data_IF_969696026331
#
_entry.id   IF_969696026331
#
_cell.length_a   1.000
_cell.length_b   1.000
_cell.length_c   1.000
_cell.angle_alpha   90.00
_cell.angle_beta   90.00
_cell.angle_gamma   90.00
#
_symmetry.space_group_name_H-M   'P 1'
#
loop_
_entity.id
_entity.type
_entity.pdbx_description
1 polymer ?
#
# COMPACT_ATOMS: atom_id res chain seq x y z
N UNK A 1 -9.88 1.04 -18.71
CA UNK A 1 -8.51 1.36 -18.67
C UNK A 1 -7.05 1.03 -19.00
N UNK A 2 -6.41 0.43 -19.47
CA UNK A 2 -5.17 -0.44 -19.55
C UNK A 2 -4.31 0.33 -19.12
N UNK A 3 -3.44 0.35 -17.39
CA UNK A 3 -1.96 1.16 -16.79
C UNK A 3 -1.69 -0.17 -16.75
N UNK A 4 0.14 -0.28 -17.39
CA UNK A 4 0.90 -1.07 -17.26
C UNK A 4 2.03 -0.63 -16.14
N UNK A 5 2.67 -1.15 -15.22
CA UNK A 5 3.69 -0.89 -14.84
C UNK A 5 4.50 -0.53 -15.80
N UNK A 6 5.10 -1.24 -16.69
CA UNK A 6 6.26 -0.69 -17.93
C UNK A 6 6.11 0.90 -18.35
N UNK A 7 4.71 1.21 -18.52
CA UNK A 7 4.28 2.55 -18.79
C UNK A 7 4.34 3.37 -17.69
N UNK A 8 4.29 2.81 -16.57
CA UNK A 8 4.56 3.90 -15.66
C UNK A 8 5.71 3.83 -15.07
N UNK A 9 7.20 2.95 -14.98
CA UNK A 9 8.28 3.36 -15.09
C UNK A 9 9.01 4.09 -16.26
N UNK A 10 8.72 3.92 -17.49
CA UNK A 10 8.95 4.89 -18.89
C UNK A 10 8.57 6.71 -18.32
N UNK A 11 7.42 6.65 -18.02
CA UNK A 11 6.79 7.81 -17.66
C UNK A 11 7.73 8.59 -16.73
N UNK A 12 7.94 7.57 -15.47
CA UNK A 12 8.67 7.97 -14.34
C UNK A 12 10.14 8.51 -14.51
N UNK A 13 10.73 7.72 -16.06
CA UNK A 13 11.81 8.27 -16.08
C UNK A 13 12.30 9.47 -16.86
N UNK A 14 11.25 9.52 -17.83
CA UNK A 14 10.76 10.82 -18.57
C UNK A 14 11.34 11.82 -17.58
N UNK A 15 10.01 11.98 -16.89
CA UNK A 15 9.65 12.91 -15.64
C UNK A 15 10.88 13.36 -15.13
N UNK A 16 11.52 12.10 -14.50
CA UNK A 16 12.55 12.32 -13.54
C UNK A 16 14.31 13.20 -14.57
N UNK A 17 14.06 12.24 -15.24
CA UNK A 17 15.24 13.24 -16.50
C UNK A 17 14.53 14.97 -16.63
N UNK A 18 13.52 15.42 -17.35
CA UNK A 18 13.13 16.17 -16.88
C UNK A 18 13.31 17.38 -15.55
N UNK A 19 13.32 16.73 -14.48
CA UNK A 19 13.33 16.82 -13.29
C UNK A 19 15.22 17.67 -13.12
N UNK A 20 15.86 16.34 -13.19
CA UNK A 20 17.07 16.77 -13.41
C UNK A 20 17.68 17.64 -14.29
N UNK A 21 17.05 18.28 -15.27
CA UNK A 21 17.27 19.55 -16.31
C UNK A 21 16.87 20.34 -15.82
N UNK A 22 15.83 20.53 -15.01
CA UNK A 22 15.22 21.73 -14.37
C UNK A 22 16.03 22.14 -13.25
N UNK A 23 16.32 21.28 -12.47
CA UNK A 23 17.18 21.49 -11.07
C UNK A 23 18.63 21.57 -11.39
N UNK A 24 19.21 21.13 -12.60
CA UNK A 24 20.21 22.25 -13.39
C UNK A 24 20.27 23.42 -13.51
N UNK A 25 18.91 24.00 -13.90
CA UNK A 25 18.79 25.36 -13.95
C UNK A 25 18.52 26.33 -12.96
N UNK A 26 17.77 25.50 -12.19
CA UNK A 26 17.47 25.97 -10.90
C UNK A 26 18.80 26.44 -9.81
N UNK A 27 19.29 25.22 -9.91
CA UNK A 27 21.01 25.25 -9.42
C UNK A 27 21.68 26.36 -9.71
N UNK A 28 22.05 26.46 -10.94
CA UNK A 28 22.88 27.46 -11.83
C UNK A 28 22.50 29.09 -11.60
N UNK A 29 21.40 29.15 -10.99
CA UNK A 29 20.45 30.55 -10.69
C UNK A 29 20.50 30.53 -8.77
N UNK A 30 21.30 29.64 -8.68
CA UNK A 30 21.64 29.94 -6.70
C UNK A 30 19.94 29.11 -6.20
N UNK A 31 19.54 28.73 -6.93
CA UNK A 31 18.27 27.97 -6.37
C UNK A 31 17.99 26.47 -6.30
N UNK A 32 17.23 25.95 -5.57
CA UNK A 32 17.30 24.08 -4.82
C UNK A 32 15.86 23.76 -4.67
N UNK A 33 15.57 23.18 -5.89
CA UNK A 33 13.78 22.64 -6.26
C UNK A 33 13.46 21.13 -4.98
N UNK A 34 14.76 20.67 -3.98
CA UNK A 34 14.68 20.01 -2.82
C UNK A 34 14.52 20.58 -1.81
N UNK A 35 14.34 21.80 -1.49
CA UNK A 35 14.32 22.64 -0.14
C UNK A 35 12.41 23.00 -0.40
N UNK A 36 11.72 23.35 -1.10
CA UNK A 36 10.64 23.19 -1.49
C UNK A 36 9.96 22.24 -2.50
N UNK A 37 10.00 21.14 -1.64
CA UNK A 37 9.13 20.03 -1.85
C UNK A 37 7.64 20.38 -3.05
N UNK A 38 6.63 21.27 -1.83
CA UNK A 38 5.80 21.48 -2.55
C UNK A 38 5.46 22.30 -3.67
N UNK A 39 6.45 23.45 -3.98
CA UNK A 39 6.68 24.31 -5.33
C UNK A 39 7.09 23.09 -6.45
N UNK A 40 8.34 22.16 -6.13
CA UNK A 40 8.90 21.37 -6.85
C UNK A 40 7.63 20.33 -7.33
N UNK A 41 6.65 19.39 -6.24
CA UNK A 41 5.71 18.98 -6.88
C UNK A 41 4.56 20.02 -7.79
N UNK A 42 4.18 20.95 -7.82
CA UNK A 42 3.85 21.87 -8.42
C UNK A 42 4.01 22.12 -10.15
N UNK A 43 5.37 22.12 -10.11
CA UNK A 43 6.18 22.13 -11.70
C UNK A 43 6.47 20.88 -12.04
N UNK A 44 6.44 20.45 -11.21
CA UNK A 44 6.53 18.38 -11.87
C UNK A 44 5.12 17.80 -11.88
N UNK A 45 3.80 18.37 -12.19
CA UNK A 45 2.91 18.41 -12.25
C UNK A 45 2.57 17.62 -13.71
N UNK A 46 2.48 18.90 -14.06
CA UNK A 46 2.57 18.75 -15.96
C UNK A 46 2.95 18.12 -16.50
N UNK A 47 4.74 17.66 -16.25
CA UNK A 47 5.16 16.93 -16.97
C UNK A 47 4.95 15.14 -16.86
N UNK A 48 4.44 15.26 -15.24
CA UNK A 48 3.88 13.84 -15.18
C UNK A 48 2.56 13.48 -16.02
N UNK A 49 1.64 14.24 -15.83
CA UNK A 49 0.36 13.70 -16.81
C UNK A 49 1.37 13.89 -17.60
N UNK A 50 1.83 14.54 -18.48
CA UNK A 50 2.34 14.48 -20.09
C UNK A 50 3.16 13.12 -20.39
N UNK A 51 4.11 13.08 -19.64
CA UNK A 51 4.72 11.86 -19.84
C UNK A 51 3.92 10.16 -19.66
N UNK A 52 3.18 10.49 -18.44
CA UNK A 52 1.94 8.97 -18.62
C UNK A 52 1.13 9.47 -20.02
N UNK A 53 0.52 10.17 -20.20
CA UNK A 53 -0.19 10.42 -21.29
C UNK A 53 0.67 9.85 -22.53
N UNK A 54 1.90 9.96 -22.77
CA UNK A 54 2.27 9.62 -23.47
C UNK A 54 2.67 8.00 -24.17
N UNK A 55 2.80 7.46 -22.97
CA UNK A 55 3.28 6.06 -22.75
C UNK A 55 2.06 5.14 -22.51
N UNK A 56 0.73 5.87 -22.39
CA UNK A 56 -0.63 5.40 -22.32
C UNK A 56 -0.85 5.12 -23.63
N UNK A 57 -0.91 6.39 -24.62
CA UNK A 57 -0.98 5.78 -25.88
C UNK A 57 -0.78 4.91 -26.80
N UNK A 58 0.96 4.07 -26.03
CA UNK A 58 1.03 2.88 -26.44
C UNK A 58 0.10 1.56 -26.04
N UNK A 59 -1.17 1.91 -25.59
CA UNK A 59 -1.41 0.58 -24.81
C UNK A 59 -2.95 0.73 -24.65
N UNK A 60 -3.20 2.26 -25.25
CA UNK A 60 -4.91 2.22 -25.61
C UNK A 60 -5.15 3.28 -26.30
N UNK A 61 -6.13 2.85 -26.63
CA UNK A 61 -6.68 3.29 -28.33
C UNK A 61 -6.81 5.17 -28.46
N UNK A 62 -7.23 5.64 -27.39
CA UNK A 62 -7.09 7.09 -27.43
C UNK A 62 -6.71 7.32 -25.81
N UNK A 63 -5.19 8.38 -25.97
CA UNK A 63 -5.31 8.78 -24.80
C UNK A 63 -5.38 10.78 -24.96
N UNK A 64 -6.10 11.48 -24.06
CA UNK A 64 -6.16 13.00 -24.20
C UNK A 64 -5.68 13.39 -22.61
N UNK A 65 -4.48 14.44 -22.67
CA UNK A 65 -4.27 14.98 -21.40
C UNK A 65 -5.31 16.14 -21.23
N UNK A 66 -6.50 16.60 -20.71
CA UNK A 66 -7.22 17.32 -20.62
C UNK A 66 -7.16 18.31 -19.75
N UNK A 67 -6.47 19.01 -19.69
CA UNK A 67 -6.05 20.04 -17.98
C UNK A 67 -7.13 21.04 -17.84
N UNK A 68 -8.65 21.31 -18.46
CA UNK A 68 -9.59 22.09 -18.30
C UNK A 68 -9.81 22.13 -17.06
N UNK A 69 -10.72 22.99 -16.52
CA UNK A 69 -10.96 23.56 -15.00
C UNK A 69 -12.33 22.15 -15.30
N UNK A 70 -12.20 21.06 -13.91
CA UNK A 70 -13.33 20.39 -13.77
C UNK A 70 -13.80 19.10 -14.36
N UNK A 71 -12.70 18.66 -15.52
CA UNK A 71 -12.39 18.02 -16.07
C UNK A 71 -11.14 16.71 -15.48
N UNK A 72 -10.90 15.58 -15.53
CA UNK A 72 -10.01 14.80 -14.91
C UNK A 72 -8.61 14.99 -15.90
N UNK A 73 -7.53 14.79 -15.66
CA UNK A 73 -6.23 15.28 -15.80
C UNK A 73 -6.11 14.53 -17.22
N UNK A 74 -6.41 13.12 -17.09
CA UNK A 74 -6.42 12.43 -18.35
C UNK A 74 -7.79 11.56 -18.63
N UNK A 75 -7.90 11.37 -20.46
CA UNK A 75 -8.68 10.61 -20.30
C UNK A 75 -8.41 10.04 -21.54
N UNK A 76 -9.29 8.59 -21.03
CA UNK A 76 -8.85 7.15 -21.73
C UNK A 76 -9.96 6.80 -22.74
N UNK A 77 -10.26 6.77 -23.65
CA UNK A 77 -11.30 6.14 -24.46
C UNK A 77 -10.49 4.64 -25.36
N UNK A 78 -11.54 3.51 -25.11
CA UNK A 78 -11.24 2.40 -25.53
C UNK A 78 -12.70 1.81 -26.41
N UNK A 79 -12.67 1.61 -27.22
CA UNK A 79 -14.23 1.84 -28.25
C UNK A 79 -14.85 2.46 -27.73
N UNK A 80 -16.09 2.07 -27.04
CA UNK A 80 -17.20 3.34 -26.79
C UNK A 80 -17.27 3.54 -25.24
N UNK A 81 -16.19 2.68 -24.73
CA UNK A 81 -15.98 3.13 -23.35
C UNK A 81 -14.93 4.27 -23.18
N UNK A 82 -15.30 5.46 -21.97
CA UNK A 82 -14.24 6.63 -21.65
C UNK A 82 -14.52 6.45 -20.07
N UNK A 83 -13.05 6.64 -19.78
CA UNK A 83 -12.63 6.31 -18.26
C UNK A 83 -11.55 7.70 -17.84
N UNK A 84 -11.71 8.43 -16.64
CA UNK A 84 -11.34 9.56 -16.35
C UNK A 84 -10.21 8.88 -15.29
N UNK A 85 -9.04 9.32 -15.27
CA UNK A 85 -7.51 9.38 -14.53
C UNK A 85 -7.66 10.71 -14.06
N UNK A 86 -7.35 10.76 -12.47
CA UNK A 86 -7.06 12.04 -11.95
C UNK A 86 -5.49 11.73 -11.54
N UNK A 87 -4.79 12.85 -12.10
CA UNK A 87 -3.20 12.28 -11.38
C UNK A 87 -2.79 13.01 -10.37
N UNK A 88 -2.19 12.94 -9.27
CA UNK A 88 -1.93 13.34 -8.12
C UNK A 88 -0.38 13.49 -8.02
N UNK A 89 0.32 14.32 -7.85
CA UNK A 89 2.32 14.08 -6.95
C UNK A 89 2.18 14.88 -5.63
N UNK A 90 2.76 13.87 -5.05
CA UNK A 90 2.44 14.43 -3.67
C UNK A 90 4.22 13.97 -3.03
N UNK A 91 4.99 14.58 -1.85
CA UNK A 91 5.93 14.06 -1.21
C UNK A 91 6.04 13.87 0.44
N UNK A 92 6.62 13.00 1.16
CA UNK A 92 6.67 13.20 2.75
C UNK A 92 6.68 14.37 3.06
N UNK A 93 6.28 14.75 4.13
CA UNK A 93 6.15 15.81 5.01
C UNK A 93 7.63 15.66 5.45
N UNK A 94 8.21 16.75 7.03
CA UNK A 94 9.25 16.59 7.26
C UNK A 94 9.57 15.66 8.15
N UNK A 95 8.14 15.14 8.59
CA UNK A 95 7.71 13.87 9.56
C UNK A 95 8.13 12.89 8.88
N UNK A 96 8.06 12.45 7.59
CA UNK A 96 7.92 11.41 7.17
C UNK A 96 6.27 11.13 6.98
N UNK A 97 5.47 11.66 7.26
CA UNK A 97 3.82 11.70 7.43
C UNK A 97 3.53 11.51 5.25
N UNK A 98 2.90 11.17 4.84
CA UNK A 98 2.32 11.01 3.48
C UNK A 98 0.86 11.35 3.56
N UNK A 99 0.70 12.41 2.49
CA UNK A 99 -1.04 12.81 2.68
C UNK A 99 -1.21 12.76 1.64
N UNK A 100 -2.14 11.99 1.16
CA UNK A 100 -2.90 11.55 -0.14
C UNK A 100 -4.18 12.43 -0.06
N UNK A 101 -4.47 13.44 -0.92
CA UNK A 101 -5.41 14.65 -1.34
C UNK A 101 -6.01 14.72 -2.30
N UNK A 102 -7.36 14.85 -2.16
CA UNK A 102 -8.22 15.75 -3.33
C UNK A 102 -8.78 16.41 -3.29
N UNK A 103 -9.60 17.13 -4.18
CA UNK A 103 -10.55 18.21 -4.63
C UNK A 103 -11.91 17.79 -4.11
N UNK A 104 -12.93 18.18 -2.97
CA UNK A 104 -14.09 17.38 -2.83
C UNK A 104 -15.13 17.85 -3.99
N UNK A 105 -15.12 18.93 -4.28
CA UNK A 105 -16.12 19.30 -5.35
C UNK A 105 -15.82 18.50 -6.29
N UNK A 106 -14.49 18.42 -6.63
CA UNK A 106 -14.35 17.51 -8.22
C UNK A 106 -15.57 16.11 -8.38
N UNK A 107 -14.81 15.26 -6.79
CA UNK A 107 -15.10 14.10 -6.83
C UNK A 107 -16.44 13.86 -6.25
N UNK A 108 -16.74 15.06 -5.29
CA UNK A 108 -18.72 15.33 -5.66
C UNK A 108 -19.62 14.90 -6.63
N UNK A 109 -18.99 15.82 -7.79
CA UNK A 109 -19.83 15.99 -8.81
C UNK A 109 -19.24 15.27 -9.91
N UNK A 110 -18.52 14.04 -9.90
CA UNK A 110 -18.33 13.01 -10.56
C UNK A 110 -18.56 11.82 -10.09
N UNK A 111 -18.71 11.38 -9.13
CA UNK A 111 -19.08 10.33 -8.12
C UNK A 111 -18.34 9.63 -7.45
N UNK A 112 -17.69 9.05 -9.15
CA UNK A 112 -16.39 8.02 -8.60
C UNK A 112 -15.15 8.76 -9.62
N UNK A 113 -13.89 8.34 -9.41
CA UNK A 113 -12.95 8.93 -9.93
C UNK A 113 -11.41 7.46 -9.46
N UNK A 114 -10.72 7.40 -11.17
CA UNK A 114 -10.05 7.13 -10.59
C UNK A 114 -8.65 7.82 -10.66
N UNK A 115 -7.77 7.02 -9.92
CA UNK A 115 -6.78 8.45 -9.08
C UNK A 115 -5.15 7.56 -10.05
N UNK A 116 -4.31 8.34 -10.50
CA UNK A 116 -3.08 8.14 -9.75
C UNK A 116 -2.36 8.71 -8.88
N UNK A 117 -1.77 8.46 -7.97
CA UNK A 117 -1.22 9.01 -6.89
C UNK A 117 0.51 8.62 -7.20
N UNK A 118 1.38 9.67 -7.42
CA UNK A 118 3.13 9.88 -7.79
C UNK A 118 3.37 10.27 -6.74
N UNK A 119 4.09 9.53 -5.77
CA UNK A 119 4.66 9.73 -4.45
C UNK A 119 6.16 9.76 -4.65
N UNK A 120 6.79 10.70 -4.79
CA UNK A 120 8.49 11.30 -4.65
C UNK A 120 8.73 11.76 -3.31
N UNK A 121 10.09 10.77 -3.09
CA UNK A 121 11.02 11.31 -1.83
C UNK A 121 11.37 12.31 -2.48
N UNK A 122 12.18 13.26 -1.25
CA UNK A 122 12.42 14.54 -0.72
C UNK A 122 13.52 14.84 -2.17
N UNK A 123 14.18 13.87 -2.78
CA UNK A 123 15.12 14.16 -3.51
C UNK A 123 14.63 13.86 -5.11
N UNK A 124 13.56 13.67 -5.06
CA UNK A 124 13.22 13.05 -6.67
C UNK A 124 13.82 11.64 -7.03
N UNK A 125 13.84 11.05 -6.86
CA UNK A 125 15.03 9.81 -7.06
C UNK A 125 14.43 8.64 -6.77
N UNK A 126 13.30 8.21 -5.98
CA UNK A 126 12.67 7.60 -5.43
C UNK A 126 11.09 7.13 -5.32
N UNK A 127 10.40 6.70 -5.89
CA UNK A 127 9.10 6.65 -6.26
C UNK A 127 7.94 5.27 -5.75
N UNK A 128 6.69 6.30 -5.24
CA UNK A 128 5.86 5.11 -5.03
C UNK A 128 4.33 5.23 -5.62
N UNK A 129 4.19 5.00 -6.84
CA UNK A 129 2.65 5.22 -7.65
C UNK A 129 1.85 4.31 -7.55
N UNK A 130 0.57 4.70 -7.49
CA UNK A 130 -0.43 3.62 -6.46
C UNK A 130 -1.95 4.40 -7.43
N UNK A 131 -2.02 3.26 -8.22
CA UNK A 131 -3.44 3.36 -9.09
C UNK A 131 -4.49 3.28 -7.90
N UNK A 132 -5.15 3.90 -7.92
CA UNK A 132 -6.67 3.94 -7.01
C UNK A 132 -7.95 3.63 -8.23
N UNK A 133 -8.96 2.73 -7.82
CA UNK A 133 -9.95 2.27 -8.58
C UNK A 133 -11.33 2.74 -8.22
N UNK A 134 -11.75 3.45 -8.48
CA UNK A 134 -13.30 3.78 -8.59
C UNK A 134 -13.44 4.62 -6.70
N UNK A 135 -12.80 5.75 -6.81
CA UNK A 135 -12.88 6.41 -5.38
C UNK A 135 -13.94 7.08 -5.26
N UNK A 136 -14.60 7.30 -4.15
CA UNK A 136 -15.62 8.48 -4.23
C UNK A 136 -15.50 9.14 -3.06
N UNK A 137 -16.58 9.94 -2.62
CA UNK A 137 -16.19 10.71 -1.39
C UNK A 137 -16.06 10.03 0.06
N UNK A 138 -16.70 9.10 0.39
CA UNK A 138 -16.69 7.99 0.88
C UNK A 138 -15.61 7.56 1.73
N UNK A 139 -14.55 7.59 0.21
CA UNK A 139 -12.83 7.24 0.71
C UNK A 139 -12.20 8.33 0.93
N UNK A 140 -12.35 9.27 1.50
CA UNK A 140 -12.16 10.95 1.87
C UNK A 140 -12.90 11.21 3.42
N UNK A 141 -12.12 11.83 4.05
CA UNK A 141 -12.31 12.65 5.71
C UNK A 141 -13.21 13.64 4.80
N UNK A 142 -14.18 14.24 6.09
CA UNK A 142 -14.62 15.61 5.04
C UNK A 142 -13.79 16.53 5.18
N UNK A 143 -15.02 17.54 4.45
CA UNK A 143 -13.78 18.74 4.09
C UNK A 143 -13.93 19.68 5.61
N UNK A 144 -12.74 19.73 6.13
CA UNK A 144 -12.46 20.71 7.16
C UNK A 144 -12.35 22.24 6.79
N UNK A 145 -12.70 22.75 7.75
CA UNK A 145 -12.56 24.59 7.97
C UNK A 145 -10.89 24.87 7.89
N UNK A 146 -11.51 25.68 6.52
CA UNK A 146 -9.71 26.72 5.99
C UNK A 146 -8.96 25.39 5.07
N UNK A 147 -9.50 24.06 4.88
CA UNK A 147 -8.91 23.52 3.99
C UNK A 147 -8.96 23.53 2.30
N UNK A 148 -9.29 25.01 2.37
CA UNK A 148 -9.91 25.09 0.37
C UNK A 148 -10.50 24.22 -0.37
N UNK A 149 -11.17 23.48 0.59
CA UNK A 149 -12.01 22.30 -0.70
C UNK A 149 -11.09 20.64 -0.43
N UNK A 150 -9.95 20.94 -0.08
CA UNK A 150 -9.27 19.85 0.03
C UNK A 150 -9.29 18.94 0.92
N UNK A 151 -9.46 17.54 0.51
CA UNK A 151 -9.72 16.19 1.58
C UNK A 151 -8.98 15.20 1.83
N UNK A 152 -8.57 14.82 2.38
CA UNK A 152 -8.01 13.91 3.43
C UNK A 152 -8.40 12.42 3.16
N UNK A 153 -7.33 11.62 1.93
CA UNK A 153 -8.06 10.55 2.14
C UNK A 153 -7.92 9.50 2.94
N UNK A 154 -8.96 8.52 3.45
CA UNK A 154 -9.21 7.37 4.39
C UNK A 154 -8.26 6.08 3.69
N UNK A 155 -6.88 5.95 4.66
CA UNK A 155 -6.57 4.70 3.59
C UNK A 155 -6.81 3.26 4.16
N UNK A 156 -7.81 3.26 5.49
CA UNK A 156 -8.56 2.48 5.60
C UNK A 156 -9.58 1.27 4.62
N UNK A 157 -10.12 3.02 3.92
CA UNK A 157 -11.26 2.45 2.74
C UNK A 157 -10.57 2.01 1.63
N UNK A 158 -9.65 3.51 1.00
CA UNK A 158 -8.94 3.36 -0.28
C UNK A 158 -8.24 2.48 -0.55
N UNK A 159 -7.06 1.76 0.33
CA UNK A 159 -6.04 0.99 0.13
C UNK A 159 -6.24 -0.38 -0.07
N UNK A 160 -8.16 -0.98 0.09
CA UNK A 160 -8.41 -2.24 -0.71
C UNK A 160 -9.02 -2.23 -2.41
N UNK A 161 -9.18 -0.67 -2.78
CA UNK A 161 -9.10 -0.01 -4.09
C UNK A 161 -7.98 0.09 -5.13
N UNK A 162 -6.79 0.15 -4.28
CA UNK A 162 -5.34 0.33 -4.57
C UNK A 162 -4.87 -0.83 -5.39
N UNK A 163 -3.72 -0.32 -6.08
CA UNK A 163 -3.04 -1.57 -7.12
C UNK A 163 -2.12 -0.61 -6.83
N UNK A 164 -0.57 -1.40 -6.43
CA UNK A 164 0.37 -0.50 -6.40
C UNK A 164 1.65 -1.06 -8.21
N UNK A 165 1.98 -0.06 -8.36
CA UNK A 165 2.42 -0.24 -9.29
C UNK A 165 4.29 0.18 -9.48
N UNK A 166 4.52 0.86 -8.45
CA UNK A 166 6.22 0.83 -8.12
C UNK A 166 6.43 1.05 -6.70
N UNK A 167 7.20 0.55 -6.22
CA UNK A 167 7.65 0.37 -5.07
C UNK A 167 6.61 -0.42 -4.12
N UNK A 168 6.16 -0.11 -2.46
CA UNK A 168 5.48 -1.18 -1.93
C UNK A 168 4.49 -0.18 -0.96
N UNK A 169 3.61 -0.80 -0.20
CA UNK A 169 2.40 -0.36 0.20
C UNK A 169 2.48 -1.46 1.31
N UNK A 170 3.04 -1.60 2.85
CA UNK A 170 2.93 -2.17 3.89
C UNK A 170 1.71 -1.84 4.35
N UNK A 171 0.98 -2.44 4.80
CA UNK A 171 -0.21 -2.91 6.21
C UNK A 171 0.61 -3.23 6.94
N UNK A 172 0.69 -2.76 8.39
CA UNK A 172 1.47 -3.29 9.86
C UNK A 172 0.38 -3.91 10.17
N UNK A 173 -0.87 -4.09 10.35
CA UNK A 173 -1.90 -4.83 10.81
C UNK A 173 -1.68 -6.48 10.48
N UNK A 174 -1.24 -6.31 8.85
CA UNK A 174 -1.09 -7.41 8.21
C UNK A 174 -0.28 -7.96 8.50
N UNK A 175 1.09 -7.67 8.54
CA UNK A 175 2.26 -7.79 8.82
C UNK A 175 2.37 -8.94 10.28
N UNK A 176 1.91 -7.64 11.10
CA UNK A 176 0.97 -8.54 12.76
C UNK A 176 0.69 -9.36 12.63
N UNK A 177 -0.69 -10.10 11.75
CA UNK A 177 -0.98 -10.87 11.74
C UNK A 177 -0.41 -12.22 11.15
N UNK A 178 0.27 -11.98 10.01
CA UNK A 178 0.91 -12.99 9.31
C UNK A 178 2.29 -13.51 10.17
N UNK A 179 3.02 -12.52 11.61
CA UNK A 179 3.64 -13.42 12.31
C UNK A 179 3.33 -13.76 13.37
N UNK A 180 1.49 -14.02 13.96
CA UNK A 180 0.89 -14.42 15.03
C UNK A 180 0.29 -15.88 14.14
N UNK A 181 0.12 -15.67 12.99
CA UNK A 181 -0.21 -16.92 12.50
C UNK A 181 0.76 -17.94 12.10
N UNK A 182 2.33 -17.68 11.96
CA UNK A 182 3.50 -18.08 11.32
C UNK A 182 3.51 -18.92 13.18
N UNK A 183 3.89 -17.84 14.23
CA UNK A 183 3.73 -18.68 15.14
C UNK A 183 2.82 -19.31 15.82
N UNK A 184 1.48 -19.42 15.58
CA UNK A 184 0.28 -20.53 15.53
C UNK A 184 0.97 -21.70 15.33
N UNK A 185 1.16 -22.01 13.49
CA UNK A 185 2.08 -23.13 13.12
C UNK A 185 3.29 -23.48 13.58
N UNK A 186 4.00 -22.91 14.40
CA UNK A 186 4.77 -23.15 14.86
C UNK A 186 4.61 -23.53 16.04
N UNK A 187 4.09 -23.46 16.53
CA UNK A 187 3.22 -23.60 17.86
C UNK A 187 2.81 -25.22 17.84
N UNK A 188 1.63 -25.11 17.32
CA UNK A 188 1.18 -26.62 16.67
C UNK A 188 2.21 -27.34 16.06
N UNK A 189 3.04 -26.81 15.25
CA UNK A 189 4.18 -28.38 14.81
C UNK A 189 4.97 -29.23 16.13
N UNK A 190 5.75 -27.96 16.74
CA UNK A 190 6.00 -28.74 18.02
C UNK A 190 5.49 -29.35 18.28
N UNK A 191 4.70 -29.15 18.99
CA UNK A 191 3.28 -30.15 20.04
C UNK A 191 3.20 -31.42 18.91
N UNK A 192 2.71 -31.33 18.05
CA UNK A 192 2.50 -32.67 17.30
C UNK A 192 3.66 -33.53 17.11
N UNK A 193 4.89 -32.85 16.89
CA UNK A 193 5.92 -33.61 16.92
C UNK A 193 6.38 -34.33 18.36
N UNK A 194 6.20 -33.54 19.55
CA UNK A 194 6.19 -34.14 20.60
C UNK A 194 5.37 -34.90 21.21
N UNK A 195 3.87 -34.85 20.00
CA UNK A 195 2.67 -36.03 20.86
C UNK A 195 3.18 -37.14 20.19
N UNK A 196 3.62 -36.89 18.85
CA UNK A 196 4.41 -38.33 18.01
C UNK A 196 5.59 -38.99 19.04
N UNK A 197 6.46 -38.47 19.48
CA UNK A 197 7.14 -39.54 20.48
C UNK A 197 6.66 -39.92 21.71
N UNK A 198 5.61 -39.33 22.71
CA UNK A 198 4.91 -39.72 23.49
C UNK A 198 3.96 -41.15 23.17
N UNK A 199 3.28 -40.65 22.25
CA UNK A 199 2.66 -41.84 22.00
C UNK A 199 3.20 -43.15 21.76
N UNK A 200 4.36 -42.58 20.72
CA UNK A 200 5.43 -43.69 20.00
C UNK A 200 6.50 -44.72 21.78
N UNK A 201 6.42 -44.22 22.32
CA UNK A 201 6.77 -44.35 23.97
C UNK A 201 5.68 -44.92 24.83
N UNK A 202 4.42 -44.94 24.44
CA UNK A 202 3.51 -45.12 25.18
C UNK A 202 3.39 -46.66 24.53
N UNK A 203 2.89 -46.58 23.68
CA UNK A 203 3.08 -47.85 22.76
C UNK A 203 4.12 -48.95 22.97
N UNK A 204 5.37 -48.03 22.93
CA UNK A 204 6.95 -49.48 23.45
C UNK A 204 6.86 -49.83 24.93
N UNK A 205 5.94 -48.85 25.76
CA UNK A 205 5.61 -49.14 27.35
C UNK A 205 5.09 -50.34 27.56
N UNK A 206 5.58 -51.33 28.34
CA UNK A 206 4.98 -53.17 29.03
C UNK A 206 3.35 -52.48 29.57
N UNK A 207 2.56 -53.52 29.28
CA UNK A 207 1.60 -53.36 29.88
C UNK A 207 1.46 -53.64 31.51
N UNK A 208 2.85 -54.55 32.09
CA UNK A 208 2.86 -54.32 33.27
C UNK A 208 3.63 -53.18 33.93
N UNK A 209 3.96 -52.07 33.03
CA UNK A 209 4.28 -51.26 33.79
C UNK A 209 3.47 -49.92 33.83
N UNK A 210 2.70 -50.07 34.26
CA UNK A 210 0.89 -49.10 34.56
C UNK A 210 1.89 -47.84 35.03
N UNK A 211 2.25 -47.64 35.85
CA UNK A 211 2.88 -46.37 36.75
C UNK A 211 3.55 -45.45 35.48
N UNK A 212 4.21 -46.21 34.48
CA UNK A 212 4.92 -45.61 33.25
C UNK A 212 4.00 -44.81 32.61
N UNK A 213 3.51 -45.95 32.37
CA UNK A 213 1.98 -45.66 31.16
C UNK A 213 1.44 -44.47 31.45
N UNK A 214 0.47 -44.44 32.88
CA UNK A 214 -0.08 -43.09 33.59
C UNK A 214 0.49 -41.93 33.47
N UNK A 215 1.65 -41.97 33.47
CA UNK A 215 3.08 -40.63 33.41
C UNK A 215 2.91 -40.32 31.87
N UNK A 216 3.04 -41.20 31.01
CA UNK A 216 2.96 -40.43 29.77
C UNK A 216 1.61 -40.19 28.79
N UNK A 217 0.72 -40.80 29.69
CA UNK A 217 -0.87 -40.50 29.59
C UNK A 217 -0.94 -38.91 30.20
N UNK A 218 -0.54 -38.23 31.47
CA UNK A 218 -0.50 -37.16 32.02
C UNK A 218 -0.05 -36.57 31.52
N UNK A 219 1.70 -36.78 30.52
CA UNK A 219 2.57 -36.08 29.47
C UNK A 219 1.61 -35.67 28.37
N UNK A 220 1.22 -36.00 27.82
CA UNK A 220 0.22 -36.34 26.82
C UNK A 220 -1.19 -34.93 26.92
N UNK A 221 -1.58 -35.23 27.95
CA UNK A 221 -3.19 -34.57 28.77
C UNK A 221 -2.03 -32.79 28.53
N UNK A 222 -1.42 -33.30 29.18
CA UNK A 222 -0.06 -31.52 29.79
C UNK A 222 0.34 -30.52 27.98
N UNK A 223 0.86 -31.58 27.28
CA UNK A 223 1.35 -30.98 26.22
C UNK A 223 0.16 -30.26 25.25
N UNK A 224 -1.16 -30.82 25.41
CA UNK A 224 -2.26 -30.89 24.93
C UNK A 224 -2.88 -29.83 25.18
N UNK A 225 -2.98 -29.43 26.16
CA UNK A 225 -3.64 -28.51 27.13
C UNK A 225 -2.80 -27.19 27.14
N UNK A 226 -1.89 -27.37 27.18
CA UNK A 226 -0.85 -25.72 27.41
C UNK A 226 -0.40 -25.64 25.67
N UNK A 227 -0.45 -26.09 24.52
CA UNK A 227 -0.73 -25.95 23.38
C UNK A 227 -1.81 -25.32 23.08
N UNK A 228 -2.84 -25.60 23.55
CA UNK A 228 -4.30 -25.51 23.22
C UNK A 228 -4.08 -23.67 23.85
N UNK A 229 -4.29 -23.40 25.28
CA UNK A 229 -3.70 -22.59 25.83
C UNK A 229 -3.32 -20.87 25.44
N UNK A 230 -1.87 -21.76 24.89
CA UNK A 230 -0.77 -20.90 23.68
C UNK A 230 -1.54 -20.84 22.49
N UNK A 231 -2.21 -21.57 21.67
CA UNK A 231 -3.08 -21.25 20.49
C UNK A 231 -4.05 -20.35 21.01
N UNK A 232 -4.86 -20.32 21.74
CA UNK A 232 -5.89 -19.38 22.34
C UNK A 232 -5.38 -18.03 22.68
N UNK A 233 -4.39 -17.85 23.39
CA UNK A 233 -3.60 -17.06 23.65
C UNK A 233 -3.24 -16.10 22.11
N UNK A 234 -2.17 -16.63 21.36
CA UNK A 234 -2.29 -16.14 20.21
C UNK A 234 -3.61 -15.94 18.92
N UNK A 235 -4.52 -16.52 19.12
CA UNK A 235 -5.40 -16.07 18.50
C UNK A 235 -6.63 -14.84 18.91
N UNK A 236 -6.77 -14.44 20.39
CA UNK A 236 -6.76 -13.46 20.83
C UNK A 236 -5.66 -12.44 20.59
N UNK A 237 -4.90 -12.12 20.51
CA UNK A 237 -4.04 -11.34 19.79
C UNK A 237 -4.11 -10.77 18.40
N UNK A 238 -4.64 -11.71 17.71
CA UNK A 238 -5.14 -12.19 16.48
C UNK A 238 -6.08 -10.84 16.27
N UNK A 239 -7.22 -11.16 16.92
CA UNK A 239 -8.16 -10.28 16.94
C UNK A 239 -8.07 -9.19 17.68
N UNK A 240 -7.22 -8.82 18.41
CA UNK A 240 -7.20 -7.17 18.54
C UNK A 240 -5.85 -6.93 17.81
N UNK A 241 -5.41 -7.04 16.91
CA UNK A 241 -4.59 -6.53 15.94
C UNK A 241 -5.65 -6.71 14.93
N UNK A 242 -6.43 -6.81 14.17
CA UNK A 242 -8.20 -6.29 13.55
C UNK A 242 -8.67 -5.61 13.81
N UNK A 243 -8.98 -5.64 15.22
CA UNK A 243 -9.73 -3.99 15.55
C UNK A 243 -9.10 -3.03 15.91
N UNK A 244 -7.69 -3.13 15.46
CA UNK A 244 -6.90 -1.69 15.31
C UNK A 244 -6.68 -1.14 14.03
N UNK A 245 -6.80 0.28 14.10
CA UNK A 245 -6.73 0.87 12.79
C UNK A 245 -5.35 0.72 12.21
N UNK A 246 -4.98 0.04 10.83
CA UNK A 246 -4.24 -0.18 10.58
C UNK A 246 -3.33 1.03 10.40
N UNK A 247 -2.38 0.88 9.97
CA UNK A 247 -0.90 1.89 9.81
C UNK A 247 -0.47 1.41 8.48
N UNK A 248 -0.23 2.41 7.67
CA UNK A 248 0.09 2.19 5.97
C UNK A 248 1.92 2.70 5.64
N UNK A 249 2.56 2.15 5.52
CA UNK A 249 3.82 2.31 5.45
C UNK A 249 4.31 2.43 3.52
N UNK A 250 5.04 2.94 3.13
CA UNK A 250 5.09 3.19 1.66
C UNK A 250 7.01 3.02 1.66
N UNK A 251 7.54 2.13 0.96
CA UNK A 251 8.50 1.64 0.30
C UNK A 251 8.89 2.07 -1.23
N UNK A 252 10.11 2.91 -1.29
CA UNK A 252 10.08 3.19 -2.45
C UNK A 252 10.70 2.69 -3.19
N UNK A 253 10.73 2.75 -4.88
CA UNK A 253 11.78 2.04 -5.71
C UNK A 253 12.55 3.15 -6.08
N UNK A 254 13.75 2.56 -6.32
CA UNK A 254 14.86 3.86 -7.51
C UNK A 254 14.26 3.24 -8.70
N UNK A 255 14.14 4.62 -9.41
CA UNK A 255 13.91 4.31 -11.12
C UNK A 255 15.14 4.85 -11.88
N UNK A 256 15.80 3.55 -12.57
CA UNK A 256 16.93 3.87 -13.04
C UNK A 256 16.56 3.40 -14.74
#
# INVERSE_FOLDING_TARGET
MNITKSAVISSLRDMKNFHDQLQGLYTANGMDLTQDVGRRNILMSLPMEHNLTKELKFVNEKVVNDGRTGKADIIITNGEIEEELECKLTSPHKSGAISLQSDFDTLERKGSLDYMYYIADRKFEKFVVIHFKGLTVDDFRSVSPGSRGKVQMKYSSAMSKAEVLVGKVKNSNHEKKRKIFEKIILTRRKANSRLTELQQRLEECSEKAEKKRENIIRMIDNCINTTEAKVFKLMRQFDDVTNKKPRFSFEFEDIQ
#
